data_IF_170810460602
#
_entry.id   IF_170810460602
#
_cell.length_a   1.000
_cell.length_b   1.000
_cell.length_c   1.000
_cell.angle_alpha   90.00
_cell.angle_beta   90.00
_cell.angle_gamma   90.00
#
_symmetry.space_group_name_H-M   'P 1'
#
loop_
_entity.id
_entity.type
_entity.pdbx_description
1 polymer ?
#
# COMPACT_ATOMS: atom_id res chain seq x y z
N UNK A 1 -12.01 -23.09 -61.25
CA UNK A 1 -12.50 -23.32 -60.40
C UNK A 1 -11.73 -24.26 -59.61
N UNK A 2 -11.13 -24.42 -58.12
CA UNK A 2 -12.04 -23.84 -56.91
C UNK A 2 -11.51 -23.92 -55.85
N UNK A 3 -11.77 -23.58 -54.79
CA UNK A 3 -11.77 -22.66 -53.55
C UNK A 3 -11.33 -24.29 -52.83
N UNK A 4 -10.44 -24.13 -52.24
CA UNK A 4 -10.26 -24.63 -51.05
C UNK A 4 -9.46 -23.90 -50.34
N UNK A 5 -10.05 -22.97 -49.62
CA UNK A 5 -9.54 -21.90 -48.23
C UNK A 5 -9.90 -22.72 -46.87
N UNK A 6 -8.74 -23.53 -46.56
CA UNK A 6 -8.42 -24.27 -45.35
C UNK A 6 -8.99 -23.48 -44.04
N UNK A 7 -9.60 -23.25 -43.69
CA UNK A 7 -10.04 -22.19 -42.12
C UNK A 7 -8.98 -23.29 -41.47
N UNK A 8 -7.72 -22.26 -41.04
CA UNK A 8 -7.09 -22.58 -39.61
C UNK A 8 -8.29 -21.70 -38.89
N UNK A 9 -9.09 -22.94 -37.94
CA UNK A 9 -9.21 -22.71 -36.89
C UNK A 9 -8.51 -21.89 -35.70
N UNK A 10 -7.62 -20.62 -36.38
CA UNK A 10 -7.13 -19.85 -35.03
C UNK A 10 -7.62 -20.18 -34.14
N UNK A 11 -7.07 -21.14 -32.96
CA UNK A 11 -8.02 -21.41 -31.62
C UNK A 11 -8.34 -20.34 -30.83
N UNK A 12 -9.24 -19.59 -30.55
CA UNK A 12 -9.57 -18.47 -29.79
C UNK A 12 -9.02 -19.01 -28.66
N UNK A 13 -7.65 -18.53 -28.37
CA UNK A 13 -6.58 -19.04 -27.02
C UNK A 13 -6.88 -17.80 -26.41
N UNK A 14 -7.94 -18.38 -25.48
CA UNK A 14 -9.31 -17.34 -24.61
C UNK A 14 -8.19 -16.80 -23.41
N UNK A 15 -8.06 -15.59 -24.25
CA UNK A 15 -7.16 -14.26 -23.49
C UNK A 15 -8.35 -14.36 -22.31
N UNK A 16 -8.84 -14.94 -21.44
CA UNK A 16 -9.13 -15.25 -19.99
C UNK A 16 -8.41 -14.69 -19.75
N UNK A 17 -7.69 -13.55 -19.21
CA UNK A 17 -7.45 -12.44 -18.30
C UNK A 17 -7.04 -11.33 -18.17
N UNK A 18 -7.54 -10.63 -19.01
CA UNK A 18 -7.35 -8.87 -19.11
C UNK A 18 -7.98 -8.33 -18.00
N UNK A 19 -9.31 -8.75 -17.25
CA UNK A 19 -10.10 -7.69 -16.32
C UNK A 19 -9.27 -7.88 -15.30
N UNK A 20 -9.16 -9.22 -14.64
CA UNK A 20 -8.93 -9.23 -12.93
C UNK A 20 -7.33 -8.76 -12.71
N UNK A 21 -6.30 -9.03 -13.82
CA UNK A 21 -4.81 -8.70 -13.45
C UNK A 21 -5.00 -6.78 -13.54
N UNK A 22 -6.08 -6.29 -14.60
CA UNK A 22 -6.35 -4.48 -14.31
C UNK A 22 -6.86 -4.32 -13.21
N UNK A 23 -7.99 -5.11 -12.72
CA UNK A 23 -8.45 -4.21 -11.37
C UNK A 23 -7.22 -4.63 -10.03
N UNK A 24 -6.84 -5.82 -10.03
CA UNK A 24 -5.12 -5.75 -8.96
C UNK A 24 -4.81 -4.75 -9.22
N UNK A 25 -4.36 -4.03 -10.35
CA UNK A 25 -3.42 -3.02 -10.71
C UNK A 25 -4.61 -1.68 -10.42
N UNK A 26 -5.15 -1.49 -10.37
CA UNK A 26 -6.09 -0.21 -10.30
C UNK A 26 -5.47 -0.25 -8.32
N UNK A 27 -6.37 -1.63 -7.81
CA UNK A 27 -6.31 -1.36 -6.44
C UNK A 27 -4.80 -1.46 -5.46
N UNK A 28 -4.13 -1.87 -6.12
CA UNK A 28 -1.93 -1.54 -5.97
C UNK A 28 -1.90 -0.14 -6.60
N UNK A 29 -2.52 0.41 -7.47
CA UNK A 29 -2.08 2.20 -7.40
C UNK A 29 -2.78 2.15 -6.28
N UNK A 30 -3.93 2.78 -5.80
CA UNK A 30 -4.53 3.16 -4.40
C UNK A 30 -3.53 2.85 -3.63
N UNK A 31 -3.70 1.65 -3.22
CA UNK A 31 -2.73 1.68 -1.85
C UNK A 31 -1.39 1.85 -1.86
N UNK A 32 -0.52 2.59 -3.29
CA UNK A 32 0.31 3.06 -2.78
C UNK A 32 0.59 4.43 -3.17
N UNK A 33 -0.45 5.19 -3.83
CA UNK A 33 -0.53 6.33 -3.52
C UNK A 33 -1.35 6.74 -2.03
N UNK A 34 -2.18 5.82 -1.67
CA UNK A 34 -1.86 6.34 -0.20
C UNK A 34 -0.82 5.83 1.23
N UNK A 35 -0.23 5.18 0.20
CA UNK A 35 1.16 4.93 1.28
C UNK A 35 1.91 6.04 0.98
N UNK A 36 2.15 7.00 0.14
CA UNK A 36 2.98 7.89 -0.21
C UNK A 36 1.98 9.03 0.19
N UNK A 37 0.95 9.34 0.69
CA UNK A 37 0.28 10.61 1.62
C UNK A 37 0.52 10.41 3.11
N UNK A 38 0.26 8.94 3.71
CA UNK A 38 0.76 8.88 4.64
C UNK A 38 2.20 8.44 5.55
N UNK A 39 3.43 8.57 4.81
CA UNK A 39 4.75 8.51 4.76
C UNK A 39 5.38 9.78 4.31
N UNK A 40 5.99 10.30 5.98
CA UNK A 40 6.71 11.87 5.42
C UNK A 40 7.82 11.35 4.36
N UNK A 41 7.87 12.36 3.23
CA UNK A 41 8.65 12.20 2.16
C UNK A 41 7.94 11.48 1.31
N UNK A 42 7.08 10.64 1.06
CA UNK A 42 6.53 9.65 0.04
C UNK A 42 6.31 10.09 -1.02
N UNK A 43 5.57 11.01 -1.25
CA UNK A 43 4.64 11.61 -2.58
C UNK A 43 6.73 11.47 -3.47
N UNK A 44 7.71 11.89 -3.33
CA UNK A 44 8.25 11.55 -4.55
C UNK A 44 9.73 10.42 -4.40
N UNK A 45 9.12 9.81 -3.11
CA UNK A 45 10.46 8.51 -3.28
C UNK A 45 9.92 7.66 -4.49
N UNK A 46 11.29 7.25 -4.50
CA UNK A 46 10.91 5.99 -5.74
C UNK A 46 10.39 4.54 -4.74
N UNK A 47 9.37 3.91 -5.31
CA UNK A 47 9.07 2.29 -5.14
C UNK A 47 9.96 2.12 -3.79
N UNK A 48 11.26 1.22 -4.36
CA UNK A 48 11.81 0.74 -3.76
C UNK A 48 12.38 1.56 -2.35
N UNK A 49 12.41 2.45 -2.21
CA UNK A 49 12.51 3.60 -1.24
C UNK A 49 11.56 4.09 -0.19
N UNK A 50 10.44 3.65 -0.65
CA UNK A 50 9.28 4.28 -0.01
C UNK A 50 8.78 3.15 0.43
N UNK A 51 8.90 1.65 0.64
CA UNK A 51 8.88 0.73 1.57
C UNK A 51 9.55 0.54 2.74
N UNK A 52 11.27 0.93 2.71
CA UNK A 52 12.09 0.93 3.25
C UNK A 52 11.34 2.44 4.59
N UNK A 53 10.93 3.54 3.75
CA UNK A 53 11.01 4.84 4.93
C UNK A 53 9.49 4.56 5.41
N UNK A 54 8.38 3.78 4.89
CA UNK A 54 7.37 3.40 5.52
C UNK A 54 7.50 2.51 7.00
N UNK A 55 8.82 1.23 6.56
CA UNK A 55 9.15 0.74 7.70
C UNK A 55 9.66 1.71 9.07
N UNK A 56 10.66 2.39 8.46
CA UNK A 56 11.21 3.62 9.57
C UNK A 56 10.14 3.92 10.01
N UNK A 57 9.18 4.92 9.53
CA UNK A 57 8.30 5.55 10.00
C UNK A 57 7.38 4.24 10.79
N UNK A 58 7.07 3.42 10.93
CA UNK A 58 5.87 2.45 11.17
C UNK A 58 7.24 2.42 12.90
N UNK A 59 8.47 2.29 12.76
CA UNK A 59 8.95 1.70 14.09
C UNK A 59 9.09 3.06 14.40
N UNK A 60 9.48 4.37 14.12
CA UNK A 60 9.29 5.61 14.87
C UNK A 60 7.95 5.95 15.90
N UNK A 61 6.96 5.41 14.91
CA UNK A 61 5.37 6.08 15.39
C UNK A 61 5.11 4.87 16.54
N UNK A 62 5.50 3.99 16.73
CA UNK A 62 5.26 2.80 17.76
C UNK A 62 6.02 3.22 18.67
N UNK A 63 7.44 3.73 18.89
CA UNK A 63 8.34 4.44 19.66
C UNK A 63 7.32 5.37 20.49
N UNK A 64 7.12 6.73 19.34
CA UNK A 64 6.59 7.78 20.25
C UNK A 64 5.10 7.34 21.01
N UNK A 65 4.09 6.16 20.53
CA UNK A 65 3.38 5.77 20.98
C UNK A 65 3.57 5.17 22.09
N UNK A 66 4.50 4.37 22.27
CA UNK A 66 4.67 3.72 23.58
C UNK A 66 5.19 4.76 24.61
N UNK A 67 5.57 6.01 24.19
CA UNK A 67 6.44 7.11 24.74
C UNK A 67 5.47 7.55 25.65
N UNK A 68 4.45 7.80 24.73
CA UNK A 68 3.18 9.00 25.06
C UNK A 68 2.00 7.95 26.00
N UNK A 69 2.44 6.79 26.56
CA UNK A 69 1.50 6.34 26.60
C UNK A 69 2.33 5.85 28.50
N UNK A 70 3.41 5.44 28.40
CA UNK A 70 4.31 5.72 29.34
C UNK A 70 4.00 6.89 30.06
N UNK A 71 4.06 8.50 28.86
CA UNK A 71 4.12 9.32 29.76
C UNK A 71 2.54 9.67 30.48
N UNK A 72 1.96 9.21 29.85
CA UNK A 72 0.18 9.17 30.51
C UNK A 72 0.11 8.88 31.89
N UNK A 73 0.72 7.23 31.93
CA UNK A 73 0.62 6.93 33.00
C UNK A 73 0.80 7.35 34.36
N UNK A 74 2.35 8.04 33.84
CA UNK A 74 3.13 8.56 34.61
C UNK A 74 1.84 10.09 35.54
N UNK A 75 1.24 10.59 34.18
CA UNK A 75 0.38 11.87 34.74
C UNK A 75 -0.98 11.35 35.52
N UNK A 76 -1.84 10.33 35.12
CA UNK A 76 -2.39 9.94 35.52
C UNK A 76 -2.75 9.12 37.38
N UNK A 77 -1.21 8.80 37.61
CA UNK A 77 -0.61 8.58 38.85
C UNK A 77 -0.68 9.80 39.65
N UNK A 78 -0.17 11.09 38.86
CA UNK A 78 -0.25 12.34 40.07
C UNK A 78 -0.80 12.43 40.45
N UNK A 79 -1.03 13.02 41.71
CA UNK A 79 -2.02 13.54 42.35
C UNK A 79 -2.13 15.14 42.02
N UNK A 80 -2.66 15.52 41.50
CA UNK A 80 -2.96 16.79 41.01
C UNK A 80 -3.24 17.92 42.55
N UNK A 81 -2.37 18.90 42.66
CA UNK A 81 -2.43 19.62 43.53
C UNK A 81 -2.75 20.22 43.65
N UNK A 82 -4.10 20.26 45.01
CA UNK A 82 -5.57 20.74 44.96
C UNK A 82 -5.00 22.25 45.20
N UNK A 83 -5.05 23.06 43.56
CA UNK A 83 -4.90 24.30 43.72
C UNK A 83 -6.75 24.67 44.50
#
# INVERSE_FOLDING_TARGET
>A
MEMRRLAVSGGRRRRIRPAAARRSGVALRRKVRELRRLVPGGEGAPARSLLVRTADYIVRLKARVELLRALSALYDELPLPAG
#
